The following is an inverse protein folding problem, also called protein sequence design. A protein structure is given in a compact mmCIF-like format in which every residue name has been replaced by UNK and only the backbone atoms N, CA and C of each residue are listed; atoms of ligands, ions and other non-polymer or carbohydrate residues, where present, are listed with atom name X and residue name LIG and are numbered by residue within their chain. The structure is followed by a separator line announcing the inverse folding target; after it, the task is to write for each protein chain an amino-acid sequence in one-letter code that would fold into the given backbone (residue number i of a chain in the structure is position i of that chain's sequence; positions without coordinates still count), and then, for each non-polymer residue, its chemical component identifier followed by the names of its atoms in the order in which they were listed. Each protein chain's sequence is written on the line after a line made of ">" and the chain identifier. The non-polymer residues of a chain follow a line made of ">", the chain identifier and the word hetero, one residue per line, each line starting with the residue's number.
data_IF_413711642029
#
_entry.id   IF_413711642029
#
_cell.length_a   1.000
_cell.length_b   1.000
_cell.length_c   1.000
_cell.angle_alpha   90.00
_cell.angle_beta   90.00
_cell.angle_gamma   90.00
#
_symmetry.space_group_name_H-M   'P 1'
#
loop_
_entity.id
_entity.type
_entity.pdbx_description
1 polymer ?
#
# COMPACT_ATOMS: atom_id res chain seq x y z
N UNK A 1 -9.27 9.71 76.95
CA UNK A 1 -8.68 10.06 76.03
C UNK A 1 -8.99 11.17 75.86
N UNK A 2 -7.99 12.59 75.98
CA UNK A 2 -8.73 13.58 75.78
C UNK A 2 -9.06 13.90 74.30
N UNK A 3 -10.21 15.63 74.14
CA UNK A 3 -10.82 15.62 73.70
C UNK A 3 -10.06 16.43 72.46
N UNK A 4 -8.45 15.68 72.26
CA UNK A 4 -8.17 16.53 70.68
C UNK A 4 -8.75 16.30 69.62
N UNK A 5 -9.83 15.42 69.31
CA UNK A 5 -10.50 15.06 68.21
C UNK A 5 -11.61 16.04 67.54
N UNK A 6 -11.98 16.97 68.58
CA UNK A 6 -13.08 17.75 67.96
C UNK A 6 -13.04 19.11 67.19
N UNK A 7 -11.68 19.14 66.85
CA UNK A 7 -11.33 20.61 65.93
C UNK A 7 -10.84 19.61 64.89
N UNK A 8 -10.99 20.17 63.35
CA UNK A 8 -10.04 19.37 62.43
C UNK A 8 -8.88 19.78 62.02
N UNK A 9 -7.71 19.27 62.42
CA UNK A 9 -6.26 19.88 61.74
C UNK A 9 -6.23 20.07 60.38
N UNK A 10 -5.91 20.92 59.96
CA UNK A 10 -5.53 21.59 58.79
C UNK A 10 -4.49 20.43 58.51
N UNK A 11 -4.80 19.92 56.81
CA UNK A 11 -3.80 19.28 55.65
C UNK A 11 -2.78 20.18 55.35
N UNK A 12 -1.83 19.54 55.77
CA UNK A 12 -0.67 20.42 54.93
C UNK A 12 -0.66 19.88 53.34
N UNK A 13 -0.55 20.73 52.52
CA UNK A 13 -0.02 20.18 50.69
C UNK A 13 1.52 19.97 51.13
N UNK A 14 1.89 19.44 50.00
CA UNK A 14 3.31 18.95 49.67
C UNK A 14 3.54 20.13 48.08
N UNK A 15 4.80 20.49 48.43
CA UNK A 15 5.34 21.52 47.01
C UNK A 15 5.88 20.78 45.96
N UNK A 16 5.49 21.36 45.05
CA UNK A 16 5.87 20.86 43.39
C UNK A 16 7.48 21.41 43.68
N UNK A 17 7.99 20.04 42.56
CA UNK A 17 9.40 20.62 41.81
C UNK A 17 9.31 22.19 41.20
N UNK A 18 10.48 22.37 41.58
CA UNK A 18 11.26 24.01 41.11
C UNK A 18 11.18 24.23 39.43
N UNK A 19 10.04 25.10 38.69
CA UNK A 19 9.98 25.31 37.72
C UNK A 19 11.43 25.18 36.34
N UNK A 20 12.25 25.27 36.65
CA UNK A 20 13.66 25.33 36.17
C UNK A 20 14.19 23.60 35.78
N UNK A 21 13.82 23.21 37.00
CA UNK A 21 14.30 21.61 37.26
C UNK A 21 13.26 20.63 36.96
N UNK A 22 11.82 21.27 36.02
CA UNK A 22 11.46 20.48 35.38
C UNK A 22 11.72 19.43 35.05
N UNK A 23 13.00 19.52 33.97
CA UNK A 23 13.52 18.77 33.28
C UNK A 23 13.87 17.39 34.01
N UNK A 24 13.88 17.24 35.26
CA UNK A 24 14.49 16.27 36.18
C UNK A 24 13.40 15.22 36.94
N UNK A 25 12.02 15.75 36.47
CA UNK A 25 11.24 15.00 37.00
C UNK A 25 10.80 15.05 37.84
N UNK A 26 9.68 14.77 38.63
CA UNK A 26 8.76 15.02 40.72
C UNK A 26 10.17 14.88 41.21
N UNK A 27 9.91 15.89 42.34
CA UNK A 27 10.77 16.18 43.54
C UNK A 27 10.56 15.41 44.19
N UNK A 28 11.06 14.01 44.12
CA UNK A 28 10.78 12.79 45.26
C UNK A 28 10.87 13.71 46.99
N UNK A 29 10.23 12.73 47.77
CA UNK A 29 9.73 13.16 49.23
C UNK A 29 10.14 12.38 50.22
N UNK A 30 9.78 12.48 51.03
CA UNK A 30 10.57 11.10 52.62
C UNK A 30 9.94 9.89 52.09
N UNK A 31 8.84 10.06 51.50
CA UNK A 31 7.57 8.57 50.92
C UNK A 31 8.38 8.15 50.19
N UNK A 32 8.46 8.52 49.34
CA UNK A 32 9.23 8.02 47.72
C UNK A 32 10.61 7.96 47.96
N UNK A 33 11.79 8.17 48.71
CA UNK A 33 12.70 7.80 49.24
C UNK A 33 12.53 6.71 49.87
N UNK A 34 11.41 6.55 50.99
CA UNK A 34 11.33 5.34 51.87
C UNK A 34 11.04 3.89 50.58
N UNK A 35 9.90 4.28 49.50
CA UNK A 35 9.54 3.40 48.70
C UNK A 35 11.13 2.62 47.78
N UNK A 36 11.34 3.61 47.75
CA UNK A 36 12.73 3.33 46.73
C UNK A 36 14.06 2.14 47.82
N UNK A 37 14.01 2.59 48.59
CA UNK A 37 15.52 2.11 49.32
C UNK A 37 14.47 0.90 49.84
N UNK A 38 13.66 0.92 50.31
CA UNK A 38 12.72 -0.30 50.42
C UNK A 38 13.23 -1.69 49.55
N UNK A 39 12.56 -0.71 48.21
CA UNK A 39 12.55 -1.67 46.68
C UNK A 39 14.59 -1.90 46.76
N UNK A 40 15.12 -1.49 46.76
CA UNK A 40 16.35 -1.25 46.50
C UNK A 40 17.19 -2.69 47.81
N UNK A 41 16.70 -1.96 48.69
CA UNK A 41 17.40 -3.44 50.10
C UNK A 41 16.57 -4.88 49.35
N UNK A 42 15.19 -4.56 49.45
CA UNK A 42 15.03 -6.30 48.83
C UNK A 42 15.48 -6.77 47.42
N UNK A 43 15.89 -6.23 46.24
CA UNK A 43 16.47 -6.55 45.17
C UNK A 43 18.01 -6.53 46.14
N UNK A 44 18.47 -5.57 46.57
CA UNK A 44 19.96 -6.44 47.14
C UNK A 44 19.93 -7.48 47.74
N UNK A 45 18.92 -8.00 48.67
CA UNK A 45 18.73 -9.47 49.85
C UNK A 45 18.62 -10.51 48.69
N UNK A 46 17.50 -10.44 47.73
CA UNK A 46 17.86 -11.27 46.51
C UNK A 46 18.90 -11.92 46.26
N UNK A 47 19.40 -10.70 45.63
CA UNK A 47 20.76 -10.91 44.86
C UNK A 47 21.61 -11.86 45.79
N UNK A 48 21.91 -11.36 47.09
CA UNK A 48 22.57 -11.93 48.12
C UNK A 48 22.17 -13.34 48.13
N UNK A 49 21.08 -14.03 48.18
CA UNK A 49 20.21 -15.30 48.16
C UNK A 49 20.69 -15.98 47.16
N UNK A 50 20.42 -15.26 45.91
CA UNK A 50 21.01 -16.05 44.57
C UNK A 50 22.27 -16.38 44.68
N UNK A 51 23.06 -15.05 45.21
CA UNK A 51 24.63 -15.33 44.96
C UNK A 51 25.00 -16.20 45.80
N UNK A 52 24.41 -16.99 47.38
CA UNK A 52 24.50 -18.00 48.04
C UNK A 52 24.25 -19.17 47.57
N UNK A 53 23.00 -19.33 46.90
CA UNK A 53 22.75 -20.69 46.30
C UNK A 53 23.63 -20.52 45.05
N UNK A 54 24.70 -19.91 44.30
CA UNK A 54 25.27 -20.21 43.28
C UNK A 54 26.83 -20.80 43.65
N UNK A 55 26.86 -20.25 45.11
CA UNK A 55 28.50 -20.38 45.82
C UNK A 55 27.98 -22.32 46.09
N UNK A 56 27.12 -22.30 47.04
CA UNK A 56 26.85 -23.50 47.72
C UNK A 56 26.05 -24.63 46.94
N UNK A 57 26.32 -24.37 45.46
CA UNK A 57 25.82 -25.41 44.34
C UNK A 57 27.11 -26.88 44.12
N UNK A 58 26.10 -27.98 44.57
CA UNK A 58 26.10 -29.03 44.31
C UNK A 58 26.80 -29.32 42.30
N UNK A 59 28.15 -30.03 42.27
CA UNK A 59 28.41 -29.90 40.88
C UNK A 59 27.99 -31.32 40.18
N UNK A 60 27.44 -32.08 41.17
CA UNK A 60 27.38 -33.22 40.60
C UNK A 60 25.69 -33.51 40.97
N UNK A 61 25.19 -32.47 40.67
CA UNK A 61 23.38 -32.52 41.08
C UNK A 61 22.78 -32.94 39.86
N UNK A 62 21.95 -33.53 39.97
CA UNK A 62 20.90 -34.53 38.50
C UNK A 62 19.44 -34.12 39.25
N UNK A 63 18.96 -33.51 38.05
CA UNK A 63 17.16 -33.25 38.08
C UNK A 63 16.96 -33.88 36.92
N UNK A 64 15.83 -34.75 36.67
CA UNK A 64 15.01 -35.07 35.82
C UNK A 64 14.80 -33.97 34.97
N UNK A 65 14.01 -33.13 34.90
CA UNK A 65 14.02 -31.89 34.60
C UNK A 65 15.10 -31.23 33.43
N UNK A 66 16.69 -32.07 34.02
CA UNK A 66 18.12 -31.31 32.75
C UNK A 66 17.59 -31.90 31.73
N UNK A 67 16.67 -33.01 31.37
CA UNK A 67 16.97 -34.29 30.32
C UNK A 67 16.12 -33.17 28.52
N UNK A 68 15.29 -32.32 28.95
CA UNK A 68 14.44 -31.50 28.01
C UNK A 68 15.07 -30.12 28.01
N UNK A 69 16.03 -29.54 28.76
CA UNK A 69 16.34 -28.48 29.03
C UNK A 69 18.01 -27.96 28.46
N UNK A 70 17.95 -26.78 27.53
CA UNK A 70 19.10 -26.66 27.15
C UNK A 70 19.91 -25.38 28.21
N UNK A 71 20.92 -25.31 28.39
CA UNK A 71 21.46 -24.07 28.73
C UNK A 71 22.54 -23.21 27.46
N UNK A 72 22.95 -22.31 27.08
CA UNK A 72 23.46 -21.93 26.72
C UNK A 72 24.14 -20.61 26.67
N UNK A 73 25.23 -20.47 26.57
CA UNK A 73 26.36 -19.54 27.16
C UNK A 73 25.66 -19.06 29.06
N UNK A 74 25.68 -20.41 28.89
CA UNK A 74 25.33 -20.36 30.67
C UNK A 74 24.09 -19.84 31.20
N UNK A 75 23.30 -19.45 30.28
CA UNK A 75 21.60 -18.93 30.50
C UNK A 75 20.66 -20.05 30.06
N UNK A 76 19.24 -20.36 31.09
CA UNK A 76 18.76 -21.48 30.45
C UNK A 76 17.97 -20.81 29.06
N UNK A 77 18.19 -21.96 28.21
CA UNK A 77 17.38 -21.70 26.86
C UNK A 77 15.67 -22.02 26.83
N UNK A 78 14.86 -21.10 27.37
CA UNK A 78 13.18 -21.05 26.95
C UNK A 78 12.61 -21.53 25.76
N UNK A 79 12.34 -22.46 25.42
CA UNK A 79 11.43 -22.48 24.06
C UNK A 79 9.94 -21.09 24.17
N UNK A 80 10.14 -20.61 22.85
CA UNK A 80 9.19 -19.85 22.98
C UNK A 80 8.00 -20.37 23.04
N UNK A 81 7.90 -21.64 22.32
CA UNK A 81 6.68 -22.29 21.76
C UNK A 81 6.55 -21.91 20.29
N UNK A 82 5.90 -23.24 19.55
CA UNK A 82 6.00 -22.96 18.38
C UNK A 82 6.52 -24.23 18.10
N UNK A 83 6.45 -25.60 18.75
CA UNK A 83 6.90 -27.42 19.14
C UNK A 83 8.16 -27.48 17.40
N UNK A 84 9.34 -27.60 18.23
CA UNK A 84 10.09 -28.26 16.98
C UNK A 84 9.80 -27.60 15.80
N UNK A 85 10.61 -28.54 14.35
CA UNK A 85 10.48 -28.33 13.70
C UNK A 85 9.33 -28.65 13.33
N UNK A 86 8.47 -28.42 12.32
CA UNK A 86 7.06 -29.58 11.97
C UNK A 86 7.67 -30.30 10.70
N UNK A 87 6.73 -30.99 10.81
CA UNK A 87 6.82 -32.36 10.12
C UNK A 87 6.56 -32.09 8.09
N UNK A 88 7.26 -32.91 7.35
CA UNK A 88 7.00 -31.82 6.13
C UNK A 88 6.00 -32.13 5.51
N UNK A 89 5.10 -32.95 5.80
CA UNK A 89 3.62 -33.54 4.90
C UNK A 89 3.05 -32.52 5.52
N UNK A 90 2.70 -31.91 6.85
CA UNK A 90 1.93 -30.83 7.26
C UNK A 90 2.50 -29.51 6.71
N UNK A 91 4.21 -28.84 6.37
CA UNK A 91 4.46 -28.00 5.80
C UNK A 91 3.55 -27.87 4.71
N UNK A 92 3.72 -28.94 3.72
CA UNK A 92 3.12 -29.21 2.19
C UNK A 92 1.64 -28.61 2.60
N UNK A 93 0.83 -29.38 3.56
CA UNK A 93 -0.81 -28.79 3.83
C UNK A 93 -1.27 -27.46 4.18
N UNK A 94 -0.11 -26.39 4.11
CA UNK A 94 0.27 -25.35 5.24
C UNK A 94 0.09 -24.44 4.02
N UNK A 95 1.04 -24.87 2.99
CA UNK A 95 1.12 -23.94 1.69
C UNK A 95 0.14 -24.36 0.92
N UNK A 96 -0.18 -25.50 0.65
CA UNK A 96 -1.49 -25.44 -0.26
C UNK A 96 -2.37 -24.69 0.38
N UNK A 97 -2.75 -24.76 1.05
CA UNK A 97 -4.13 -23.76 1.64
C UNK A 97 -3.86 -22.63 1.18
N UNK A 98 -2.59 -22.03 2.19
CA UNK A 98 -1.84 -20.47 1.39
C UNK A 98 -2.22 -20.56 0.04
N UNK A 99 -1.62 -21.22 -0.73
CA UNK A 99 -1.58 -21.15 -2.35
C UNK A 99 -2.91 -21.45 -2.45
N UNK A 100 -3.95 -22.00 -2.39
CA UNK A 100 -5.14 -22.06 -2.26
C UNK A 100 -6.03 -20.47 -1.64
N UNK A 101 -5.89 -20.45 -0.81
CA UNK A 101 -6.14 -19.00 -0.48
C UNK A 101 -5.79 -17.53 -1.17
N UNK A 102 -4.38 -17.66 -1.76
CA UNK A 102 -3.90 -16.34 -2.74
C UNK A 102 -4.74 -16.18 -3.90
N UNK A 103 -4.91 -17.82 -4.60
CA UNK A 103 -5.25 -18.07 -4.93
C UNK A 103 -6.95 -17.27 -5.38
N UNK A 104 -7.88 -17.30 -4.79
CA UNK A 104 -8.90 -17.15 -3.89
C UNK A 104 -8.89 -15.41 -3.99
N UNK A 105 -7.94 -14.92 -3.33
CA UNK A 105 -7.68 -13.35 -3.06
C UNK A 105 -7.76 -12.92 -4.44
N UNK A 106 -7.06 -12.87 -4.93
CA UNK A 106 -6.60 -12.81 -6.85
C UNK A 106 -7.69 -12.72 -7.36
N UNK A 107 -8.37 -14.08 -7.65
CA UNK A 107 -9.77 -13.73 -8.04
C UNK A 107 -10.73 -12.67 -7.87
N UNK A 108 -10.82 -12.01 -6.87
CA UNK A 108 -11.40 -11.63 -6.24
C UNK A 108 -10.86 -10.25 -6.58
N UNK A 109 -9.99 -10.27 -6.36
CA UNK A 109 -8.99 -8.69 -6.96
C UNK A 109 -9.32 -8.28 -8.22
N UNK A 110 -8.96 -8.62 -9.24
CA UNK A 110 -8.96 -9.30 -10.80
C UNK A 110 -10.56 -8.98 -10.93
N UNK A 111 -11.63 -9.08 -10.54
CA UNK A 111 -12.85 -9.10 -10.32
C UNK A 111 -13.00 -7.75 -10.43
N UNK A 112 -12.57 -7.19 -9.30
CA UNK A 112 -12.49 -5.59 -8.73
C UNK A 112 -11.56 -4.63 -10.14
N UNK A 113 -10.59 -4.81 -9.98
CA UNK A 113 -10.00 -4.09 -11.30
C UNK A 113 -11.10 -4.70 -12.39
N UNK A 114 -11.45 -5.19 -13.10
CA UNK A 114 -12.62 -5.23 -14.27
C UNK A 114 -13.77 -4.21 -13.92
N UNK A 115 -14.05 -4.83 -12.56
CA UNK A 115 -15.13 -3.49 -12.61
C UNK A 115 -15.14 -2.01 -12.17
N UNK A 116 -13.96 -1.89 -11.55
CA UNK A 116 -13.24 -0.02 -12.06
C UNK A 116 -12.92 0.07 -13.36
N UNK A 117 -12.50 -0.69 -14.45
CA UNK A 117 -11.65 -0.79 -15.89
C UNK A 117 -13.17 -0.03 -16.33
N UNK A 118 -14.34 -1.09 -16.18
CA UNK A 118 -15.72 -0.79 -17.04
C UNK A 118 -16.22 0.21 -16.26
N UNK A 119 -16.33 0.91 -15.27
CA UNK A 119 -16.86 1.84 -14.43
C UNK A 119 -15.98 3.24 -15.14
N UNK A 120 -14.63 2.83 -15.01
CA UNK A 120 -13.74 4.20 -15.55
C UNK A 120 -14.42 4.70 -17.62
N UNK A 121 -14.43 3.05 -17.79
CA UNK A 121 -15.09 2.74 -19.77
C UNK A 121 -16.07 3.79 -19.84
N UNK A 122 -17.27 3.60 -18.77
CA UNK A 122 -18.72 4.00 -18.76
C UNK A 122 -18.60 5.41 -18.96
N UNK A 123 -17.47 6.19 -18.08
CA UNK A 123 -17.77 7.70 -17.92
C UNK A 123 -17.18 8.41 -19.31
N UNK A 124 -18.32 8.94 -19.47
CA UNK A 124 -18.60 9.89 -20.90
C UNK A 124 -16.88 10.81 -21.56
N UNK A 125 -16.39 11.09 -20.17
CA UNK A 125 -14.83 11.55 -20.28
C UNK A 125 -14.66 10.56 -20.42
N UNK A 126 -13.82 10.04 -22.07
CA UNK A 126 -13.12 9.03 -22.13
C UNK A 126 -12.08 8.89 -22.60
N UNK A 127 -11.39 9.85 -22.57
CA UNK A 127 -10.18 10.06 -21.72
C UNK A 127 -9.42 10.76 -21.06
N UNK A 128 -8.58 10.52 -19.84
CA UNK A 128 -8.41 11.16 -19.33
C UNK A 128 -7.18 12.68 -20.14
N UNK A 129 -7.77 13.85 -20.05
CA UNK A 129 -7.46 15.16 -20.78
C UNK A 129 -5.25 14.83 -20.04
N UNK A 130 -5.34 15.21 -21.10
CA UNK A 130 -3.43 15.71 -20.29
C UNK A 130 -3.29 16.15 -18.84
N UNK A 131 -3.98 17.31 -18.43
CA UNK A 131 -4.42 18.13 -17.27
C UNK A 131 -4.87 16.82 -15.87
N UNK A 132 -4.99 15.64 -16.27
CA UNK A 132 -5.11 14.48 -15.64
C UNK A 132 -3.67 13.85 -14.96
N UNK A 133 -2.83 14.08 -15.89
CA UNK A 133 -1.79 13.16 -16.00
C UNK A 133 -1.03 14.12 -15.23
N UNK A 134 -0.63 15.51 -14.75
CA UNK A 134 -0.07 16.38 -13.82
C UNK A 134 -0.32 16.02 -12.23
N UNK A 135 -1.77 15.97 -12.53
CA UNK A 135 -2.48 15.44 -10.80
C UNK A 135 -2.16 14.29 -10.53
N UNK A 136 -1.82 12.95 -11.20
CA UNK A 136 -1.30 11.84 -10.47
C UNK A 136 0.33 11.59 -10.55
N UNK A 137 0.75 10.86 -9.17
CA UNK A 137 2.00 10.90 -9.05
C UNK A 137 2.44 9.79 -10.11
N UNK A 138 4.19 9.86 -10.24
CA UNK A 138 4.66 9.44 -11.16
C UNK A 138 4.46 7.62 -11.43
N UNK A 139 4.91 7.55 -10.34
CA UNK A 139 4.24 6.20 -10.08
C UNK A 139 3.37 5.33 -10.11
N UNK A 140 2.18 6.11 -10.25
CA UNK A 140 0.36 5.78 -10.31
C UNK A 140 0.76 5.98 -11.85
N UNK A 141 1.06 7.17 -12.75
CA UNK A 141 1.29 6.87 -14.25
C UNK A 141 2.21 5.33 -14.67
N UNK A 142 3.27 5.48 -13.86
CA UNK A 142 4.34 4.40 -14.86
C UNK A 142 3.33 2.83 -14.40
N UNK A 143 2.20 2.62 -13.41
CA UNK A 143 1.57 1.66 -13.45
C UNK A 143 0.21 1.53 -14.52
N UNK A 144 -0.45 2.62 -14.57
CA UNK A 144 -1.54 2.43 -15.65
C UNK A 144 -0.69 2.46 -16.71
N UNK A 145 0.56 2.82 -17.13
CA UNK A 145 1.28 2.59 -18.68
C UNK A 145 1.43 0.74 -18.96
N UNK A 146 1.81 0.84 -17.77
CA UNK A 146 2.39 -0.79 -17.68
C UNK A 146 1.38 -1.50 -18.02
N UNK A 147 0.23 -1.12 -17.48
CA UNK A 147 -0.74 -2.34 -17.76
C UNK A 147 -1.66 -1.83 -18.66
N UNK A 148 -1.33 -0.58 -19.55
CA UNK A 148 -1.78 -0.70 -20.75
C UNK A 148 -3.02 0.24 -20.87
N UNK A 149 -3.54 0.94 -19.58
CA UNK A 149 -5.02 2.21 -19.38
C UNK A 149 -4.51 3.09 -19.96
N UNK A 150 -3.56 3.68 -19.95
CA UNK A 150 -3.07 5.18 -20.45
C UNK A 150 -2.16 4.62 -21.83
N UNK A 151 -2.41 5.48 -22.81
CA UNK A 151 -1.18 5.50 -23.67
C UNK A 151 -0.11 5.62 -23.73
N UNK A 152 1.05 4.55 -24.08
CA UNK A 152 2.58 5.04 -23.89
C UNK A 152 2.92 6.19 -24.43
N UNK A 153 3.77 6.82 -23.73
CA UNK A 153 4.36 8.07 -23.93
C UNK A 153 5.31 7.54 -25.13
N UNK A 154 4.89 8.02 -26.41
CA UNK A 154 5.89 8.04 -27.06
C UNK A 154 7.16 8.27 -27.27
N UNK A 155 8.01 6.96 -27.01
CA UNK A 155 9.60 7.41 -26.87
C UNK A 155 9.72 7.79 -27.73
N UNK A 156 10.39 9.14 -28.26
CA UNK A 156 10.69 9.47 -29.51
C UNK A 156 12.45 9.59 -29.36
N UNK A 157 12.65 8.36 -28.64
CA UNK A 157 14.29 8.39 -28.42
C UNK A 157 15.01 6.79 -29.30
N UNK A 158 14.25 6.21 -29.57
CA UNK A 158 14.55 5.09 -30.53
C UNK A 158 14.59 5.00 -31.81
N UNK A 159 15.58 5.44 -32.92
CA UNK A 159 15.60 5.16 -34.00
C UNK A 159 15.42 3.30 -34.19
N UNK A 160 14.30 3.36 -34.64
CA UNK A 160 13.97 1.54 -34.80
C UNK A 160 12.69 1.89 -35.57
N UNK A 161 12.61 1.64 -36.72
CA UNK A 161 11.41 1.74 -37.77
C UNK A 161 10.49 0.61 -37.35
N UNK A 162 9.60 0.76 -36.14
CA UNK A 162 8.47 0.18 -36.29
C UNK A 162 7.33 0.97 -36.37
N UNK A 163 6.35 0.16 -37.42
CA UNK A 163 5.12 0.49 -38.37
C UNK A 163 4.43 0.82 -37.07
N UNK A 164 4.51 2.91 -37.22
CA UNK A 164 3.22 3.29 -36.23
C UNK A 164 1.63 2.51 -37.00
N UNK A 165 1.04 2.38 -36.34
CA UNK A 165 -0.17 2.34 -36.26
C UNK A 165 -1.09 3.60 -36.29
N UNK A 166 -1.62 4.33 -37.04
CA UNK A 166 -2.30 5.93 -36.13
C UNK A 166 -2.91 5.22 -35.69
N UNK A 167 -3.25 5.97 -34.30
CA UNK A 167 -4.13 6.22 -33.73
C UNK A 167 -5.99 6.38 -34.57
N UNK A 168 -6.69 5.10 -34.63
CA UNK A 168 -8.06 5.31 -35.05
C UNK A 168 -8.49 6.94 -34.41
N UNK A 169 -9.01 7.68 -35.74
CA UNK A 169 -9.14 8.88 -35.92
C UNK A 169 -10.70 9.02 -34.59
N UNK A 170 -11.07 9.67 -33.57
CA UNK A 170 -11.76 9.23 -32.56
C UNK A 170 -13.58 9.96 -33.12
N UNK A 171 -13.01 10.69 -33.79
CA UNK A 171 -14.58 11.16 -34.17
C UNK A 171 -14.43 11.76 -35.42
N UNK A 172 -15.05 11.21 -36.69
CA UNK A 172 -15.26 11.40 -38.25
C UNK A 172 -16.56 12.05 -38.57
N UNK A 173 -16.39 13.12 -39.17
CA UNK A 173 -17.74 13.74 -39.25
C UNK A 173 -17.36 12.95 -41.24
N UNK A 174 -18.78 12.83 -41.83
CA UNK A 174 -18.71 12.34 -43.32
C UNK A 174 -19.62 13.88 -43.38
N UNK A 175 -18.86 14.62 -45.02
CA UNK A 175 -19.75 15.28 -45.23
C UNK A 175 -19.50 14.97 -46.85
N UNK A 176 -21.22 15.86 -47.22
CA UNK A 176 -21.41 15.45 -48.41
C UNK A 176 -20.58 16.07 -49.97
N UNK A 177 -20.08 16.98 -49.89
CA UNK A 177 -19.44 18.06 -50.76
C UNK A 177 -18.17 18.37 -50.22
N UNK A 178 -17.32 17.81 -50.91
CA UNK A 178 -15.64 18.73 -50.90
C UNK A 178 -15.72 19.99 -50.47
N UNK A 179 -16.35 21.20 -51.07
CA UNK A 179 -16.73 22.59 -50.26
C UNK A 179 -17.14 22.36 -49.24
N UNK A 180 -17.98 21.81 -48.46
CA UNK A 180 -18.29 22.05 -47.43
C UNK A 180 -17.18 21.42 -46.48
N UNK A 181 -16.57 20.29 -47.14
CA UNK A 181 -15.34 19.79 -46.10
C UNK A 181 -14.22 20.65 -45.86
N UNK A 182 -14.04 21.49 -46.71
CA UNK A 182 -13.19 22.70 -46.82
C UNK A 182 -13.87 24.00 -45.58
N UNK A 183 -14.90 24.07 -45.41
CA UNK A 183 -15.23 25.01 -44.85
C UNK A 183 -15.88 24.77 -43.45
N UNK A 184 -15.92 23.11 -43.15
CA UNK A 184 -16.67 22.82 -41.91
C UNK A 184 -15.41 23.18 -40.79
N UNK A 185 -15.93 24.07 -39.78
CA UNK A 185 -15.08 24.52 -38.49
C UNK A 185 -16.05 24.09 -37.23
N UNK A 186 -15.33 23.29 -36.70
CA UNK A 186 -15.86 22.67 -35.46
C UNK A 186 -16.94 23.54 -34.32
N UNK A 187 -18.13 23.74 -34.53
CA UNK A 187 -18.75 24.71 -33.29
C UNK A 187 -18.12 25.02 -32.50
N UNK A 188 -17.28 23.79 -31.76
CA UNK A 188 -16.33 24.68 -30.46
C UNK A 188 -14.76 25.51 -30.90
N UNK A 189 -15.00 26.12 -32.23
CA UNK A 189 -13.76 26.90 -32.65
C UNK A 189 -14.64 28.10 -32.78
N UNK A 190 -16.09 28.82 -33.02
CA UNK A 190 -16.20 30.11 -32.96
C UNK A 190 -18.05 29.64 -32.74
N UNK A 191 -18.30 30.76 -31.13
CA UNK A 191 -19.61 31.36 -31.24
C UNK A 191 -19.19 31.75 -29.44
N UNK A 192 -19.13 33.15 -29.10
CA UNK A 192 -19.16 33.83 -28.01
C UNK A 192 -21.15 33.26 -27.70
N UNK A 193 -21.40 32.57 -26.22
CA UNK A 193 -22.82 32.56 -26.11
C UNK A 193 -23.84 33.48 -26.98
N UNK A 194 -24.48 32.87 -26.97
CA UNK A 194 -26.04 33.85 -27.05
C UNK A 194 -26.71 32.04 -27.75
N UNK A 195 -28.09 32.30 -26.77
CA UNK A 195 -29.01 31.14 -26.04
C UNK A 195 -29.63 30.10 -27.16
N UNK A 196 -29.46 28.95 -26.65
CA UNK A 196 -30.46 27.84 -27.37
C UNK A 196 -31.71 27.82 -26.22
N UNK A 197 -32.77 27.62 -26.95
CA UNK A 197 -34.44 27.45 -26.68
C UNK A 197 -33.98 26.11 -27.14
N UNK A 198 -33.53 25.09 -25.98
CA UNK A 198 -34.31 23.44 -26.51
C UNK A 198 -35.38 23.60 -25.52
N UNK A 199 -36.42 22.64 -26.16
CA UNK A 199 -38.00 22.18 -25.40
C UNK A 199 -36.94 20.82 -25.05
N UNK A 200 -36.97 20.64 -24.15
CA UNK A 200 -37.02 19.03 -23.48
C UNK A 200 -37.96 18.71 -22.96
N UNK A 201 -38.81 17.45 -23.81
CA UNK A 201 -39.68 16.92 -23.14
C UNK A 201 -39.38 16.16 -22.28
N UNK A 202 -40.01 16.35 -20.96
CA UNK A 202 -40.60 15.68 -19.99
C UNK A 202 -40.62 14.28 -20.21
N UNK A 203 -39.92 13.26 -19.55
CA UNK A 203 -39.94 11.97 -19.31
C UNK A 203 -39.96 11.74 -17.90
N UNK A 204 -41.10 11.03 -17.28
CA UNK A 204 -41.24 11.07 -16.03
C UNK A 204 -40.59 10.23 -15.31
N UNK A 205 -39.87 10.32 -14.45
CA UNK A 205 -38.65 9.27 -14.04
C UNK A 205 -38.21 9.96 -11.88
N UNK A 206 -39.89 9.23 -11.32
CA UNK A 206 -39.37 9.26 -9.65
C UNK A 206 -38.37 8.74 -9.42
N UNK A 207 -37.47 9.45 -8.73
CA UNK A 207 -36.47 9.07 -7.74
C UNK A 207 -35.67 10.30 -6.70
N UNK A 208 -36.42 10.41 -5.61
CA UNK A 208 -36.15 10.82 -3.80
C UNK A 208 -34.53 11.17 -4.02
N UNK A 209 -34.12 12.51 -4.50
CA UNK A 209 -32.78 13.00 -3.88
C UNK A 209 -32.88 13.79 -2.44
N UNK A 210 -32.29 13.13 -1.71
CA UNK A 210 -32.15 13.97 -0.32
C UNK A 210 -31.60 14.99 -0.21
N UNK A 211 -32.42 15.80 0.17
CA UNK A 211 -32.11 17.78 0.53
C UNK A 211 -30.80 17.84 2.24
N UNK A 212 -29.76 18.19 1.39
CA UNK A 212 -29.30 18.60 2.25
C UNK A 212 -27.46 19.44 2.17
N UNK A 213 -28.04 20.50 1.40
CA UNK A 213 -26.74 21.77 1.59
C UNK A 213 -28.05 23.05 1.14
N UNK A 214 -28.99 23.85 2.47
CA UNK A 214 -29.65 24.60 2.06
C UNK A 214 -29.22 25.81 2.77
N UNK A 215 -28.07 26.46 1.93
CA UNK A 215 -27.64 27.83 1.99
C UNK A 215 -28.92 29.01 1.63
N UNK A 216 -29.09 29.56 3.30
CA UNK A 216 -30.49 30.41 2.71
C UNK A 216 -29.78 32.00 2.52
N UNK A 217 -29.76 32.08 1.26
CA UNK A 217 -29.89 33.74 1.15
C UNK A 217 -31.13 34.32 0.34
N UNK A 218 -31.69 34.60 0.68
CA UNK A 218 -33.24 35.22 0.28
C UNK A 218 -33.18 36.48 -0.42
N UNK A 219 -33.94 36.65 -1.82
CA UNK A 219 -34.78 37.60 -2.29
C UNK A 219 -35.99 37.41 -3.45
N UNK A 220 -36.64 37.37 -3.59
CA UNK A 220 -37.85 37.23 -4.75
C UNK A 220 -37.36 38.43 -5.86
N UNK A 221 -37.32 38.71 -7.00
CA UNK A 221 -37.78 39.27 -8.11
C UNK A 221 -37.11 40.35 -8.43
N UNK A 222 -35.73 40.10 -9.42
CA UNK A 222 -35.43 41.30 -10.85
C UNK A 222 -34.73 40.48 -10.96
N UNK A 223 -35.01 40.20 -12.80
CA UNK A 223 -34.59 39.48 -13.63
C UNK A 223 -32.66 38.64 -13.63
N UNK A 224 -33.05 37.89 -13.48
CA UNK A 224 -31.09 37.85 -12.61
C UNK A 224 -30.27 37.51 -14.00
N UNK A 225 -29.62 38.81 -13.94
CA UNK A 225 -28.49 39.01 -15.03
C UNK A 225 -27.17 38.11 -14.76
N UNK A 226 -27.25 37.61 -13.53
CA UNK A 226 -25.92 36.67 -13.07
C UNK A 226 -26.38 35.07 -13.08
N UNK A 227 -27.92 34.55 -13.84
CA UNK A 227 -28.14 33.69 -13.51
C UNK A 227 -27.05 32.60 -15.00
N UNK A 228 -26.69 33.44 -15.77
CA UNK A 228 -25.47 32.45 -17.03
C UNK A 228 -24.55 32.06 -16.57
N UNK A 229 -24.09 33.07 -15.16
CA UNK A 229 -22.72 32.57 -14.72
C UNK A 229 -22.93 32.07 -13.65
N UNK A 230 -23.56 31.93 -13.24
CA UNK A 230 -24.14 30.87 -11.48
C UNK A 230 -24.24 29.23 -12.56
N UNK A 231 -24.80 29.41 -13.29
CA UNK A 231 -24.94 28.18 -14.23
C UNK A 231 -23.55 27.41 -14.87
N UNK A 232 -22.97 28.64 -15.06
CA UNK A 232 -21.22 27.71 -15.65
C UNK A 232 -20.45 27.77 -14.42
N UNK A 233 -20.41 28.44 -12.98
CA UNK A 233 -20.24 28.10 -11.70
C UNK A 233 -20.48 26.65 -11.53
N UNK A 234 -21.72 26.75 -11.33
CA UNK A 234 -22.04 25.21 -11.39
C UNK A 234 -21.92 23.98 -11.69
N UNK A 235 -21.75 23.78 -13.50
CA UNK A 235 -21.12 23.33 -14.39
C UNK A 235 -19.57 23.20 -14.23
N UNK A 236 -18.83 24.49 -13.74
CA UNK A 236 -17.02 23.78 -12.94
C UNK A 236 -17.31 23.23 -12.11
N UNK A 237 -17.90 23.41 -11.10
CA UNK A 237 -18.39 22.73 -9.63
C UNK A 237 -18.43 21.34 -10.36
N UNK A 238 -19.57 21.02 -10.58
CA UNK A 238 -19.76 19.67 -11.62
C UNK A 238 -18.32 18.52 -12.28
N UNK A 239 -17.79 19.63 -13.17
CA UNK A 239 -16.89 18.86 -14.10
C UNK A 239 -15.56 18.79 -12.62
N UNK A 240 -15.01 19.82 -11.32
CA UNK A 240 -14.55 19.14 -10.49
C UNK A 240 -14.59 17.88 -10.29
N UNK A 241 -15.71 18.08 -9.49
CA UNK A 241 -16.44 16.53 -8.67
C UNK A 241 -16.29 15.58 -9.50
N UNK A 242 -16.35 15.36 -10.95
CA UNK A 242 -16.66 14.34 -11.88
C UNK A 242 -14.70 14.22 -12.09
N UNK A 243 -14.23 15.19 -12.28
CA UNK A 243 -12.62 15.08 -12.36
C UNK A 243 -11.95 13.97 -11.16
N UNK A 244 -12.60 14.68 -9.84
CA UNK A 244 -11.87 14.15 -8.27
C UNK A 244 -12.25 12.36 -8.33
N UNK A 245 -13.62 12.79 -8.71
CA UNK A 245 -14.25 10.88 -8.83
C UNK A 245 -13.27 10.15 -9.93
N UNK A 246 -12.74 11.08 -10.81
CA UNK A 246 -12.41 9.97 -12.21
C UNK A 246 -10.30 9.59 -11.77
N UNK A 247 -10.21 10.60 -10.69
CA UNK A 247 -8.81 10.00 -10.00
C UNK A 247 -9.03 9.55 -8.97
N UNK A 248 -9.70 9.66 -8.29
CA UNK A 248 -9.91 8.48 -7.43
C UNK A 248 -10.00 6.89 -7.64
N UNK A 249 -10.64 6.94 -9.14
CA UNK A 249 -10.89 5.60 -9.60
C UNK A 249 -9.32 5.36 -10.04
N UNK A 250 -8.71 6.04 -10.75
CA UNK A 250 -7.24 5.54 -11.54
C UNK A 250 -6.53 5.39 -10.01
N UNK A 251 -6.48 5.81 -9.16
CA UNK A 251 -5.10 5.65 -7.78
C UNK A 251 -6.15 4.33 -7.21
N UNK A 252 -7.15 4.05 -6.69
CA UNK A 252 -7.91 2.89 -6.86
C UNK A 252 -7.09 1.67 -7.73
N UNK A 253 -7.29 1.78 -8.83
CA UNK A 253 -7.10 1.47 -10.01
C UNK A 253 -5.57 0.78 -9.87
N UNK A 254 -4.94 2.00 -9.94
CA UNK A 254 -3.18 1.53 -9.92
C UNK A 254 -2.61 0.95 -8.47
N UNK A 255 -3.20 0.95 -7.43
CA UNK A 255 -3.30 0.38 -6.30
C UNK A 255 -3.55 -0.94 -6.81
N UNK A 256 -4.91 -1.35 -7.51
CA UNK A 256 -4.49 -2.50 -6.87
C UNK A 256 -3.95 -3.46 -8.22
N UNK A 257 -3.47 -3.07 -9.19
CA UNK A 257 -2.98 -3.48 -10.00
C UNK A 257 -1.51 -3.82 -9.70
N UNK A 258 -0.58 -3.12 -8.44
CA UNK A 258 0.48 -3.33 -7.99
C UNK A 258 0.08 -4.22 -7.08
N UNK A 259 -1.07 -4.36 -6.23
CA UNK A 259 -1.63 -5.51 -5.36
C UNK A 259 -1.01 -6.77 -6.25
N UNK A 260 -2.21 -6.68 -7.30
CA UNK A 260 -2.25 -8.59 -8.10
C UNK A 260 -0.69 -8.60 -8.66
N UNK A 261 0.02 -7.35 -9.16
CA UNK A 261 1.76 -7.92 -9.35
C UNK A 261 2.42 -9.06 -8.17
N UNK A 262 2.15 -8.32 -7.01
CA UNK A 262 2.82 -8.75 -5.98
C UNK A 262 1.69 -9.91 -5.32
N UNK A 263 0.51 -9.91 -5.66
CA UNK A 263 0.15 -11.43 -5.52
C UNK A 263 0.27 -12.83 -6.69
N UNK A 264 0.40 -12.19 -7.95
CA UNK A 264 1.15 -13.12 -8.79
C UNK A 264 2.49 -13.09 -8.20
N UNK A 265 3.45 -12.59 -8.15
CA UNK A 265 4.56 -13.06 -7.87
C UNK A 265 4.70 -13.84 -6.47
N UNK A 266 3.96 -13.78 -5.57
CA UNK A 266 4.05 -14.51 -4.05
C UNK A 266 3.29 -15.47 -4.78
N UNK A 267 2.53 -15.72 -5.54
CA UNK A 267 1.42 -17.17 -5.65
C UNK A 267 2.87 -17.79 -7.07
N UNK A 268 3.03 -17.30 -7.61
CA UNK A 268 4.22 -18.14 -8.33
C UNK A 268 5.35 -18.92 -7.53
N UNK A 269 6.12 -17.81 -6.15
CA UNK A 269 6.66 -18.28 -5.05
C UNK A 269 6.58 -19.65 -4.93
N UNK A 270 5.21 -20.03 -3.94
CA UNK A 270 4.79 -21.07 -3.48
C UNK A 270 4.25 -22.13 -4.43
N UNK A 271 3.89 -21.72 -5.69
CA UNK A 271 3.73 -22.62 -6.25
C UNK A 271 5.15 -23.20 -6.37
N UNK A 272 6.37 -22.27 -7.02
CA UNK A 272 7.69 -22.99 -7.05
C UNK A 272 8.16 -24.06 -5.44
N UNK A 273 7.43 -23.63 -4.27
CA UNK A 273 7.98 -24.24 -3.07
C UNK A 273 7.04 -25.62 -3.07
N UNK A 274 5.82 -25.51 -3.74
CA UNK A 274 5.37 -26.61 -3.82
C UNK A 274 5.84 -27.74 -4.73
N UNK A 275 6.27 -27.46 -6.13
CA UNK A 275 7.09 -28.10 -6.99
C UNK A 275 8.31 -28.48 -6.17
N UNK A 276 9.22 -27.77 -5.43
CA UNK A 276 10.07 -28.04 -4.92
C UNK A 276 10.22 -28.90 -3.70
N UNK A 277 8.88 -28.93 -2.64
CA UNK A 277 8.70 -30.22 -2.42
C UNK A 277 7.92 -31.34 -2.46
N UNK A 278 7.76 -31.52 -3.71
CA UNK A 278 7.83 -32.42 -4.40
C UNK A 278 8.81 -33.34 -4.97
N UNK A 279 8.40 -34.69 -4.56
CA UNK A 279 9.52 -35.85 -4.79
C UNK A 279 9.93 -35.83 -6.13
N UNK A 280 11.32 -35.33 -6.42
CA UNK A 280 11.93 -35.48 -7.75
C UNK A 280 13.70 -35.15 -7.84
N UNK A 281 14.52 -35.43 -8.68
CA UNK A 281 15.71 -35.05 -8.70
C UNK A 281 15.76 -33.32 -9.65
N UNK A 282 16.16 -32.45 -8.79
CA UNK A 282 16.35 -31.21 -9.24
C UNK A 282 17.56 -30.56 -9.34
N UNK A 283 18.19 -29.93 -9.92
CA UNK A 283 18.98 -28.67 -9.54
C UNK A 283 18.90 -27.25 -10.02
N UNK A 284 19.62 -26.10 -8.77
CA UNK A 284 19.39 -24.83 -8.83
C UNK A 284 20.19 -24.49 -10.30
N UNK A 285 19.40 -23.84 -11.38
CA UNK A 285 20.01 -23.22 -12.38
C UNK A 285 20.75 -21.39 -12.04
N UNK A 286 19.92 -20.66 -11.67
CA UNK A 286 19.97 -19.73 -10.93
C UNK A 286 19.84 -19.31 -9.38
N UNK A 287 20.31 -18.65 -9.33
CA UNK A 287 20.04 -17.84 -7.67
C UNK A 287 19.20 -16.80 -8.01
N UNK A 288 18.57 -16.29 -6.56
CA UNK A 288 17.73 -14.93 -6.78
C UNK A 288 18.72 -13.65 -7.34
N UNK A 289 18.75 -13.48 -8.58
CA UNK A 289 19.67 -12.57 -9.20
C UNK A 289 18.49 -11.11 -9.34
N UNK A 290 18.77 -9.85 -8.73
CA UNK A 290 18.29 -9.05 -9.42
C UNK A 290 18.16 -8.26 -11.16
N UNK A 291 16.92 -8.77 -10.89
CA UNK A 291 16.29 -8.08 -12.27
C UNK A 291 16.35 -6.96 -12.26
N UNK A 292 17.84 -6.12 -12.80
CA UNK A 292 17.66 -5.03 -12.88
C UNK A 292 16.95 -4.66 -14.34
N UNK A 293 15.97 -3.43 -14.42
CA UNK A 293 15.31 -3.11 -15.27
C UNK A 293 16.11 -2.30 -16.09
N UNK A 294 16.67 -2.25 -17.38
CA UNK A 294 17.75 -1.72 -17.90
C UNK A 294 17.29 -0.28 -17.93
N UNK A 295 18.03 0.17 -17.17
CA UNK A 295 18.49 1.68 -16.95
C UNK A 295 19.69 1.81 -17.72
N UNK A 296 19.35 2.09 -19.36
CA UNK A 296 20.69 2.77 -20.40
C UNK A 296 21.11 3.84 -19.34
N UNK A 297 21.41 3.89 -18.90
CA UNK A 297 22.88 5.16 -18.56
C UNK A 297 23.33 5.39 -19.58
N UNK A 298 23.59 7.01 -19.85
CA UNK A 298 24.05 7.34 -20.92
C UNK A 298 25.53 8.00 -20.48
N UNK A 299 26.29 6.96 -20.05
CA UNK A 299 27.47 7.42 -19.96
C UNK A 299 28.08 6.05 -20.26
N UNK A 300 29.57 5.89 -21.60
CA UNK A 300 30.00 5.23 -22.06
C UNK A 300 31.05 5.08 -21.28
N UNK A 301 30.94 3.96 -19.79
CA UNK A 301 32.24 3.39 -20.04
C UNK A 301 31.84 1.83 -19.18
N UNK A 302 30.78 1.32 -19.60
CA UNK A 302 30.54 -0.68 -18.90
C UNK A 302 31.84 -1.28 -18.90
N UNK A 303 32.88 -1.95 -18.27
CA UNK A 303 33.60 -2.76 -18.43
C UNK A 303 32.59 -3.48 -17.69
N UNK A 304 31.51 -4.38 -17.54
CA UNK A 304 31.36 -5.19 -17.44
C UNK A 304 32.26 -6.65 -17.34
N UNK A 305 32.82 -7.03 -16.25
CA UNK A 305 33.66 -8.19 -16.00
C UNK A 305 32.31 -9.39 -16.07
N UNK A 306 32.32 -9.88 -17.69
CA UNK A 306 32.00 -11.07 -17.69
C UNK A 306 31.67 -12.20 -16.30
N UNK A 307 30.86 -12.23 -15.58
CA UNK A 307 30.26 -13.42 -14.42
C UNK A 307 29.94 -12.75 -13.47
N UNK A 308 29.96 -11.87 -13.23
CA UNK A 308 29.59 -11.29 -11.70
C UNK A 308 28.08 -11.17 -11.42
N UNK A 309 28.14 -11.90 -11.06
CA UNK A 309 26.22 -12.01 -10.21
C UNK A 309 26.18 -11.46 -9.20
N UNK A 310 25.46 -10.61 -9.49
CA UNK A 310 25.27 -9.43 -8.31
C UNK A 310 23.58 -9.96 -7.36
N UNK A 311 23.87 -10.50 -6.27
CA UNK A 311 22.51 -11.21 -5.05
C UNK A 311 21.95 -9.93 -4.75
N UNK A 312 20.89 -10.06 -5.04
CA UNK A 312 19.69 -8.90 -4.28
C UNK A 312 19.89 -8.57 -2.99
N UNK A 313 20.03 -7.60 -2.57
CA UNK A 313 19.47 -7.28 -1.34
C UNK A 313 18.34 -7.55 -0.98
N UNK A 314 17.94 -8.39 0.65
CA UNK A 314 16.39 -8.84 0.68
C UNK A 314 15.96 -7.15 1.27
N UNK A 315 15.11 -6.34 0.20
CA UNK A 315 14.81 -5.52 0.44
C UNK A 315 14.41 -4.19 -0.75
N UNK A 316 14.86 -4.29 -1.61
CA UNK A 316 15.09 -3.42 -3.00
C UNK A 316 14.09 -3.89 -4.59
N UNK A 317 13.58 -4.96 -4.10
CA UNK A 317 13.06 -5.89 -5.37
C UNK A 317 12.04 -6.44 -4.93
N UNK A 318 10.88 -6.02 -5.64
CA UNK A 318 9.06 -6.92 -5.08
C UNK A 318 9.37 -8.48 -5.61
N UNK A 319 10.37 -8.68 -6.34
CA UNK A 319 10.33 -10.14 -7.12
C UNK A 319 11.93 -10.39 -7.63
N UNK A 320 12.30 -11.69 -7.12
CA UNK A 320 13.41 -11.74 -7.85
C UNK A 320 13.24 -13.82 -8.41
N UNK A 321 12.87 -13.57 -9.20
CA UNK A 321 12.99 -15.13 -10.00
C UNK A 321 14.01 -16.27 -9.84
N UNK A 322 13.59 -17.72 -9.24
CA UNK A 322 14.34 -18.61 -8.93
C UNK A 322 14.48 -19.48 -9.93
N UNK A 323 15.16 -20.00 -10.46
CA UNK A 323 15.27 -20.67 -11.54
C UNK A 323 15.58 -21.82 -11.71
N UNK A 324 14.85 -23.16 -11.33
CA UNK A 324 15.45 -24.23 -11.43
C UNK A 324 15.14 -25.40 -12.52
N UNK A 325 16.07 -26.54 -12.94
CA UNK A 325 15.84 -27.52 -13.84
C UNK A 325 15.11 -28.83 -13.01
N UNK A 326 14.07 -29.02 -13.07
CA UNK A 326 13.62 -30.53 -12.71
C UNK A 326 14.51 -31.66 -13.86
N UNK A 327 15.04 -32.50 -13.49
CA UNK A 327 15.20 -33.80 -14.30
C UNK A 327 13.54 -34.74 -14.29
N UNK A 328 13.25 -34.92 -15.49
CA UNK A 328 11.98 -35.53 -15.88
C UNK A 328 12.91 -37.41 -15.89
N UNK A 329 13.80 -37.83 -15.73
CA UNK A 329 13.87 -39.32 -15.87
C UNK A 329 15.60 -39.68 -15.25
N UNK A 330 15.07 -40.80 -14.56
CA UNK A 330 16.55 -41.41 -13.98
C UNK A 330 16.83 -42.36 -15.57
N UNK A 331 17.81 -41.88 -15.97
CA UNK A 331 18.55 -42.68 -16.90
C UNK A 331 18.86 -43.74 -16.67
N UNK A 332 17.69 -44.97 -17.17
CA UNK A 332 17.62 -46.28 -16.70
C UNK A 332 18.59 -47.40 -17.38
#
# INVERSE_FOLDING_TARGET
>A
MPLRNSLHRRSHKERSQLAHRSKLGLLEKHKDYVLRARDYRSKRDRLRTLKLKAETKNKDEFYFGMNGKKTERGVEYRDRGGGGALPEDMVKVLKTQDEGYLRTVRKKGLKRIDSIKTQLTAMVDLVPTPEDFDDLDDDVLDTLRSAGVLPSENSSSRKGKKKITPAVPRHIVFVDNEEHAKVYTSPSSNQPAVGDEDEEVCDDGSSDWSDQDMEKGGSDDEGDQYAPQRAQKQELKRQETAKKHRLALLHELAARLKRDTILRHTLRELELQKHLMAPGARSKLRGPERVEQSDEDEDGESRKKRGEVKFAKQGDIDYTPRVYKWRSERKR
#
